data_IF_974924016503
#
_entry.id   IF_974924016503
#
_cell.length_a   1.000
_cell.length_b   1.000
_cell.length_c   1.000
_cell.angle_alpha   90.00
_cell.angle_beta   90.00
_cell.angle_gamma   90.00
#
_symmetry.space_group_name_H-M   'P 1'
#
loop_
_entity.id
_entity.type
_entity.pdbx_description
1 polymer ?
#
# COMPACT_ATOMS: atom_id res chain seq x y z
N UNK A 1 -11.64 -10.10 8.62
CA UNK A 1 -11.21 -10.89 10.08
C UNK A 1 -10.83 -10.23 11.44
N UNK A 2 -9.65 -9.94 11.40
CA UNK A 2 -9.02 -8.69 12.44
C UNK A 2 -10.00 -7.31 12.90
N UNK A 3 -10.39 -6.63 11.51
CA UNK A 3 -11.09 -5.40 11.48
C UNK A 3 -13.00 -5.67 11.84
N UNK A 4 -13.06 -6.71 12.21
CA UNK A 4 -14.45 -7.26 12.85
C UNK A 4 -14.22 -7.83 13.91
N UNK A 5 -13.55 -7.43 14.78
CA UNK A 5 -13.34 -7.82 16.31
C UNK A 5 -12.39 -6.94 17.25
N UNK A 6 -12.35 -5.78 16.33
CA UNK A 6 -12.39 -4.34 17.23
C UNK A 6 -13.03 -3.39 17.92
N UNK A 7 -12.82 -3.22 18.97
CA UNK A 7 -13.78 -2.04 19.61
C UNK A 7 -13.78 -0.64 19.54
N UNK A 8 -12.17 -0.04 18.88
CA UNK A 8 -11.84 1.29 18.64
C UNK A 8 -11.12 1.10 17.06
N UNK A 9 -11.81 1.82 16.22
CA UNK A 9 -10.89 1.85 14.69
C UNK A 9 -10.72 3.52 14.42
N UNK A 10 -9.25 3.57 14.80
CA UNK A 10 -8.83 4.39 14.59
C UNK A 10 -8.01 4.65 12.42
N UNK A 11 -9.27 6.21 11.99
CA UNK A 11 -8.68 5.90 11.04
C UNK A 11 -7.69 7.11 10.60
N UNK A 12 -6.95 7.49 10.30
CA UNK A 12 -5.43 8.51 10.48
C UNK A 12 -5.43 8.46 8.19
N UNK A 13 -5.99 9.98 7.69
CA UNK A 13 -5.25 9.85 6.88
C UNK A 13 -6.39 9.39 5.45
N UNK A 14 -6.94 8.48 6.22
CA UNK A 14 -7.52 7.62 4.58
C UNK A 14 -9.18 7.59 4.60
N UNK A 15 -9.63 7.48 3.36
CA UNK A 15 -10.81 7.39 2.60
C UNK A 15 -11.69 5.87 2.67
N UNK A 16 -12.69 5.95 3.46
CA UNK A 16 -13.58 4.88 3.39
C UNK A 16 -14.07 4.52 1.67
N UNK A 17 -12.49 4.33 1.08
CA UNK A 17 -13.24 3.36 0.07
C UNK A 17 -14.18 2.14 -0.05
N UNK A 18 -14.97 2.15 -1.05
CA UNK A 18 -16.25 0.79 -1.42
C UNK A 18 -14.74 -0.23 -1.59
N UNK A 19 -13.75 0.09 -2.06
CA UNK A 19 -12.80 -1.30 -2.17
C UNK A 19 -12.17 -2.05 -1.05
N UNK A 20 -12.17 -1.01 0.19
CA UNK A 20 -11.77 -1.44 1.85
C UNK A 20 -13.01 -1.69 2.65
N UNK A 21 -13.84 -0.69 2.22
CA UNK A 21 -15.04 -1.31 3.23
C UNK A 21 -16.44 -1.95 2.58
N UNK A 22 -15.98 -2.33 2.08
CA UNK A 22 -17.23 -3.71 0.90
C UNK A 22 -18.24 -2.79 1.05
N UNK A 23 -19.15 -3.69 2.59
CA UNK A 23 -20.58 -3.48 2.44
C UNK A 23 -20.53 -2.68 3.81
N UNK A 24 -20.48 -1.26 3.73
CA UNK A 24 -20.25 -0.10 4.67
C UNK A 24 -20.86 -0.78 5.81
N UNK A 25 -22.44 -0.79 6.07
CA UNK A 25 -23.40 -1.57 7.01
C UNK A 25 -22.68 -3.01 8.23
N UNK A 26 -22.17 -3.76 6.99
CA UNK A 26 -21.38 -4.50 8.10
C UNK A 26 -19.79 -4.72 8.23
N UNK A 27 -19.35 -2.73 7.79
CA UNK A 27 -17.46 -2.82 8.17
C UNK A 27 -17.93 -1.97 10.12
N UNK A 28 -16.55 -2.55 10.21
CA UNK A 28 -16.47 -2.22 12.02
C UNK A 28 -17.68 -1.89 12.71
N UNK A 29 -18.58 -2.38 12.65
CA UNK A 29 -20.15 -2.12 13.09
C UNK A 29 -20.01 -2.47 14.50
N UNK A 30 -19.46 -3.03 15.28
CA UNK A 30 -19.03 -3.37 17.02
C UNK A 30 -17.82 -2.48 17.13
N UNK A 31 -17.31 -1.11 16.52
CA UNK A 31 -15.87 -0.31 16.87
C UNK A 31 -16.47 0.80 16.89
N UNK A 32 -15.86 1.97 18.15
CA UNK A 32 -16.32 3.41 17.78
C UNK A 32 -15.27 3.48 16.83
N UNK A 33 -15.42 4.47 16.03
CA UNK A 33 -14.64 5.07 15.04
C UNK A 33 -14.17 6.19 15.54
N UNK A 34 -12.49 6.75 15.16
CA UNK A 34 -12.16 8.01 15.50
C UNK A 34 -11.54 7.81 13.73
N UNK A 35 -11.86 9.45 13.19
CA UNK A 35 -11.61 9.96 12.05
C UNK A 35 -10.73 10.78 11.49
N UNK A 36 -9.58 11.11 11.67
CA UNK A 36 -8.94 12.53 11.19
C UNK A 36 -8.55 12.30 10.03
N UNK A 37 -8.68 13.69 9.83
CA UNK A 37 -8.23 14.11 7.89
C UNK A 37 -8.49 15.19 8.36
N UNK A 38 -7.50 15.64 7.01
CA UNK A 38 -7.07 17.10 6.57
C UNK A 38 -8.48 17.65 5.77
N UNK A 39 -9.08 16.72 4.98
CA UNK A 39 -10.27 17.24 4.26
C UNK A 39 -11.68 17.10 5.06
N UNK A 40 -12.24 18.01 5.16
CA UNK A 40 -13.51 17.94 6.12
C UNK A 40 -14.58 17.36 4.80
N UNK A 41 -14.47 17.35 3.66
CA UNK A 41 -15.59 16.34 3.12
C UNK A 41 -15.73 15.06 3.00
N UNK A 42 -14.38 14.44 3.88
CA UNK A 42 -14.54 12.97 3.70
C UNK A 42 -14.79 12.06 5.33
N UNK A 43 -15.26 13.57 6.04
CA UNK A 43 -15.40 13.26 7.13
C UNK A 43 -17.10 12.63 7.24
N UNK A 44 -17.54 11.41 7.79
CA UNK A 44 -18.90 11.15 7.56
C UNK A 44 -19.29 10.98 6.41
N UNK A 45 -18.61 11.34 5.09
CA UNK A 45 -18.86 11.03 3.82
C UNK A 45 -19.38 9.21 3.89
N UNK A 46 -18.65 8.62 4.03
CA UNK A 46 -19.04 7.04 3.33
C UNK A 46 -19.75 6.28 5.11
N UNK A 47 -18.93 6.47 6.00
CA UNK A 47 -19.08 5.46 7.42
C UNK A 47 -19.02 7.13 8.16
N UNK A 48 -20.03 6.87 9.27
CA UNK A 48 -20.03 7.96 10.58
C UNK A 48 -19.24 7.67 11.40
N UNK A 49 -18.06 8.72 11.92
CA UNK A 49 -17.64 8.50 12.49
C UNK A 49 -18.16 9.30 14.07
N UNK A 50 -17.72 8.15 15.43
CA UNK A 50 -17.80 8.75 16.35
C UNK A 50 -17.36 10.14 17.23
N UNK A 51 -15.95 10.03 16.46
CA UNK A 51 -15.31 11.48 16.62
C UNK A 51 -14.20 11.76 15.75
N UNK A 52 -14.29 13.09 15.44
CA UNK A 52 -13.34 13.23 14.14
C UNK A 52 -12.20 14.53 14.81
N UNK A 53 -11.46 14.49 14.14
CA UNK A 53 -10.47 15.84 13.76
C UNK A 53 -9.72 16.02 12.43
N UNK A 54 -10.40 17.65 12.20
CA UNK A 54 -9.79 18.48 11.07
C UNK A 54 -8.46 19.07 11.31
N UNK A 55 -7.54 18.40 10.30
CA UNK A 55 -6.14 19.19 10.30
C UNK A 55 -4.72 18.45 9.74
N UNK A 56 -3.83 18.62 9.63
CA UNK A 56 -2.73 18.16 9.48
C UNK A 56 -2.15 16.81 10.39
N UNK A 57 -2.10 15.80 9.72
CA UNK A 57 -1.64 14.16 10.51
C UNK A 57 -1.08 14.42 11.34
N UNK A 58 0.52 15.22 10.80
CA UNK A 58 1.46 15.41 11.52
C UNK A 58 1.59 15.89 12.93
N UNK A 59 0.71 17.13 12.52
CA UNK A 59 0.32 18.14 13.83
C UNK A 59 -0.47 17.33 14.77
N UNK A 60 -1.24 16.86 14.51
CA UNK A 60 -2.55 15.72 14.98
C UNK A 60 -2.02 14.94 15.99
N UNK A 61 -1.09 13.83 15.14
CA UNK A 61 0.07 13.16 15.82
C UNK A 61 0.96 13.42 17.10
N UNK A 62 1.64 14.38 16.65
CA UNK A 62 2.62 15.44 17.90
C UNK A 62 1.81 15.72 19.32
N UNK A 63 0.57 16.10 19.26
CA UNK A 63 -0.71 16.19 20.25
C UNK A 63 -0.99 15.04 20.72
N UNK A 64 -0.99 14.22 19.82
CA UNK A 64 -1.66 12.94 20.34
C UNK A 64 -0.43 11.81 21.09
N UNK A 65 0.59 12.04 20.51
CA UNK A 65 1.38 11.79 21.58
C UNK A 65 2.17 11.75 22.49
N UNK A 66 2.03 13.64 22.32
CA UNK A 66 2.44 14.22 23.88
C UNK A 66 1.53 13.90 24.96
N UNK A 67 -0.21 13.67 24.54
CA UNK A 67 -0.55 13.81 25.79
C UNK A 67 -1.21 12.19 25.87
N UNK A 68 -0.39 10.99 25.34
CA UNK A 68 -0.98 9.81 25.24
C UNK A 68 0.10 9.11 26.24
N UNK A 69 -0.20 8.45 27.56
CA UNK A 69 0.69 7.12 27.90
C UNK A 69 1.09 5.63 27.31
N UNK A 70 1.79 5.46 26.79
CA UNK A 70 2.10 4.04 26.67
C UNK A 70 1.50 2.73 26.96
N UNK A 71 -0.08 2.70 26.38
CA UNK A 71 -0.43 1.53 26.64
C UNK A 71 -0.16 0.29 26.93
N UNK A 72 -0.61 -0.74 27.52
CA UNK A 72 0.24 -2.36 27.45
C UNK A 72 -1.39 -3.16 26.60
N UNK A 73 -1.67 -3.93 25.53
CA UNK A 73 -2.40 -4.64 24.50
C UNK A 73 -1.95 -5.79 24.53
N UNK A 74 -1.17 -6.61 25.42
CA UNK A 74 -0.57 -8.06 25.26
C UNK A 74 -1.70 -9.16 24.88
N UNK A 75 -2.79 -9.29 25.30
CA UNK A 75 -3.86 -10.21 25.06
C UNK A 75 -4.45 -9.94 23.37
N UNK A 76 -4.78 -8.82 23.11
CA UNK A 76 -4.95 -8.00 22.35
C UNK A 76 -3.54 -8.33 20.57
N UNK A 77 -2.29 -8.35 20.83
CA UNK A 77 -1.18 -8.60 20.45
C UNK A 77 -1.46 -9.94 20.20
N UNK A 78 -1.53 -10.12 20.99
CA UNK A 78 -1.06 -11.65 20.61
C UNK A 78 -2.16 -12.55 20.28
N UNK A 79 -3.51 -12.29 20.28
CA UNK A 79 -4.68 -12.55 19.49
C UNK A 79 -4.69 -11.90 17.48
N UNK A 80 -3.76 -10.96 17.82
CA UNK A 80 -3.29 -10.71 16.48
C UNK A 80 -2.41 -11.98 15.48
N UNK A 81 -1.60 -12.11 16.60
CA UNK A 81 -0.41 -12.82 16.37
C UNK A 81 -0.63 -14.17 16.02
N UNK A 82 -1.49 -14.71 16.46
CA UNK A 82 -2.39 -16.37 16.20
C UNK A 82 -2.90 -15.94 15.10
N UNK A 83 -4.13 -15.00 14.93
CA UNK A 83 -4.57 -15.14 13.64
C UNK A 83 -3.42 -14.66 12.18
N UNK A 84 -2.67 -14.19 12.23
CA UNK A 84 -1.12 -14.16 11.34
C UNK A 84 -1.05 -15.74 11.01
N UNK A 85 -0.66 -16.24 12.13
CA UNK A 85 -0.09 -17.36 12.04
C UNK A 85 -1.07 -18.74 11.39
N UNK A 86 -2.39 -18.57 11.93
CA UNK A 86 -3.49 -19.19 10.86
C UNK A 86 -4.10 -18.91 9.95
N UNK A 87 -3.88 -17.70 9.19
CA UNK A 87 -3.95 -17.10 8.17
C UNK A 87 -2.87 -16.65 6.91
N UNK A 88 -2.02 -16.97 6.77
CA UNK A 88 -0.95 -16.52 6.31
C UNK A 88 -0.95 -16.37 5.23
N UNK A 89 -0.07 -15.81 4.43
CA UNK A 89 -0.08 -15.49 2.94
C UNK A 89 0.66 -16.58 2.06
N UNK A 90 -0.35 -17.52 0.87
CA UNK A 90 0.67 -18.75 1.11
C UNK A 90 1.27 -18.31 -0.19
N UNK A 91 3.14 -18.90 -0.50
CA UNK A 91 3.83 -18.61 -1.08
C UNK A 91 3.94 -20.24 -1.28
N UNK A 92 4.12 -20.68 -2.57
CA UNK A 92 4.88 -21.53 -3.46
C UNK A 92 5.97 -20.76 -3.73
N UNK A 93 7.38 -21.53 -3.38
CA UNK A 93 8.41 -21.41 -4.20
C UNK A 93 9.32 -22.00 -4.79
N UNK A 94 8.56 -23.63 -5.03
CA UNK A 94 9.11 -24.35 -5.67
C UNK A 94 8.57 -24.31 -7.72
N UNK A 95 7.55 -23.20 -7.65
CA UNK A 95 7.08 -22.87 -8.91
C UNK A 95 6.56 -21.60 -9.01
N UNK A 96 7.62 -20.85 -10.48
CA UNK A 96 7.39 -19.91 -10.97
C UNK A 96 5.58 -18.89 -10.94
N UNK A 97 6.09 -18.25 -9.64
CA UNK A 97 4.48 -17.64 -9.67
C UNK A 97 4.89 -16.36 -9.40
N UNK A 98 3.87 -15.41 -9.85
CA UNK A 98 3.82 -14.17 -9.58
C UNK A 98 4.57 -13.61 -7.98
N UNK A 99 3.74 -13.97 -7.23
CA UNK A 99 4.33 -13.78 -5.64
C UNK A 99 5.70 -14.47 -5.59
N UNK A 100 6.06 -15.30 -6.27
CA UNK A 100 7.68 -15.90 -6.18
C UNK A 100 8.59 -14.98 -6.69
N UNK A 101 8.24 -14.01 -7.55
CA UNK A 101 8.88 -13.06 -8.39
C UNK A 101 8.95 -11.79 -7.09
N UNK A 102 8.23 -11.44 -7.00
CA UNK A 102 7.68 -10.64 -5.70
C UNK A 102 8.54 -10.56 -4.59
N UNK A 103 8.76 -11.97 -3.87
CA UNK A 103 9.38 -12.53 -2.42
C UNK A 103 10.88 -12.31 -3.14
N UNK A 104 11.35 -12.82 -4.35
CA UNK A 104 12.73 -12.65 -4.80
C UNK A 104 12.72 -11.21 -4.63
N UNK A 105 12.53 -10.75 -5.75
CA UNK A 105 12.69 -9.07 -5.76
C UNK A 105 12.66 -8.44 -4.30
N UNK A 106 12.13 -8.58 -3.42
CA UNK A 106 12.51 -8.47 -1.69
C UNK A 106 13.48 -8.53 -1.58
N UNK A 107 13.74 -9.92 -1.44
CA UNK A 107 15.27 -10.49 -0.76
C UNK A 107 16.51 -10.09 -1.33
N UNK A 108 16.11 -10.11 -3.25
CA UNK A 108 17.28 -9.08 -3.34
C UNK A 108 17.92 -7.76 -3.10
N UNK A 109 16.81 -7.01 -3.49
CA UNK A 109 16.81 -5.56 -2.44
C UNK A 109 16.83 -5.16 -1.40
N UNK A 110 16.70 -6.04 -0.40
CA UNK A 110 16.66 -6.33 0.56
C UNK A 110 15.10 -5.33 1.32
N UNK A 111 14.05 -5.06 0.45
CA UNK A 111 13.25 -3.73 0.77
C UNK A 111 13.44 -2.81 0.68
N UNK A 112 14.55 -2.46 -0.13
CA UNK A 112 15.32 -1.04 -0.15
C UNK A 112 14.87 -0.38 -1.60
N UNK A 113 13.76 -0.87 -2.64
CA UNK A 113 14.02 -0.45 -3.81
C UNK A 113 12.57 0.52 -3.77
N UNK A 114 12.32 1.52 -4.95
CA UNK A 114 11.36 1.80 -5.39
C UNK A 114 10.70 0.92 -5.84
N UNK A 115 9.23 -0.01 -5.22
CA UNK A 115 8.25 -0.33 -6.40
C UNK A 115 7.29 0.50 -6.93
N UNK A 116 7.37 0.79 -8.62
CA UNK A 116 6.60 0.95 -8.74
C UNK A 116 5.48 -0.21 -9.80
N UNK A 117 4.03 0.04 -9.78
CA UNK A 117 3.28 -1.06 -10.57
C UNK A 117 2.61 -0.31 -11.64
N UNK A 118 2.32 -1.30 -12.72
CA UNK A 118 0.89 -0.92 -13.28
C UNK A 118 -0.20 -1.49 -12.41
N UNK A 119 -1.54 -1.94 -13.14
CA UNK A 119 -2.96 -2.26 -12.31
C UNK A 119 -3.32 -3.29 -12.84
N UNK A 120 -3.25 -4.25 -12.27
CA UNK A 120 -4.07 -5.50 -12.27
C UNK A 120 -3.55 -7.11 -11.21
N UNK A 121 -3.60 -7.82 -11.31
CA UNK A 121 -3.25 -9.26 -10.25
C UNK A 121 -1.69 -8.48 -9.77
N UNK A 122 -0.53 -8.55 -10.76
CA UNK A 122 0.61 -7.90 -10.27
C UNK A 122 0.87 -6.89 -9.71
N UNK A 123 -0.12 -5.79 -9.41
CA UNK A 123 -0.25 -5.03 -8.23
C UNK A 123 -0.71 -5.55 -7.10
N UNK A 124 -0.99 -6.48 -7.04
CA UNK A 124 -1.78 -7.06 -5.83
C UNK A 124 -0.94 -7.87 -5.20
N UNK A 125 0.01 -8.53 -6.22
CA UNK A 125 1.28 -9.32 -5.78
C UNK A 125 2.28 -8.24 -5.31
N UNK A 126 2.68 -7.50 -5.58
CA UNK A 126 3.48 -6.21 -5.33
C UNK A 126 3.06 -5.66 -4.03
N UNK A 127 1.80 -5.42 -3.77
CA UNK A 127 1.22 -4.97 -2.22
C UNK A 127 1.25 -6.24 -1.09
N UNK A 128 1.04 -7.23 -1.84
CA UNK A 128 1.29 -8.39 -0.58
C UNK A 128 2.58 -9.06 -0.40
N UNK A 129 3.36 -8.84 -1.02
CA UNK A 129 4.60 -10.06 -0.98
C UNK A 129 5.65 -8.94 -1.40
N UNK A 130 5.97 -7.96 -1.61
CA UNK A 130 6.91 -7.06 -1.29
C UNK A 130 6.60 -6.17 0.54
N UNK A 131 7.74 -6.04 1.04
CA UNK A 131 7.84 -5.34 2.47
C UNK A 131 8.58 -4.15 2.60
N UNK A 132 7.51 -3.39 2.15
CA UNK A 132 7.67 -1.62 2.50
C UNK A 132 8.43 -1.33 3.91
N UNK A 133 9.77 -1.09 3.88
CA UNK A 133 10.25 -0.53 5.10
C UNK A 133 10.12 1.13 5.30
N UNK A 134 9.68 2.12 4.11
CA UNK A 134 9.69 3.38 4.43
C UNK A 134 7.77 3.91 3.55
N UNK A 135 7.86 5.09 4.40
CA UNK A 135 6.64 5.39 3.07
C UNK A 135 7.46 5.87 1.49
N UNK A 136 6.43 6.20 0.40
CA UNK A 136 6.68 6.67 -0.97
C UNK A 136 7.70 5.46 -1.56
N UNK A 137 7.95 4.18 -1.12
CA UNK A 137 8.42 3.59 -1.46
C UNK A 137 7.50 2.15 -2.81
N UNK A 138 6.06 2.37 -2.58
CA UNK A 138 5.46 1.99 -3.58
C UNK A 138 4.61 2.82 -4.00
N UNK A 139 4.77 3.21 -5.26
CA UNK A 139 4.29 3.80 -6.26
C UNK A 139 3.16 3.25 -7.26
N UNK A 140 1.87 3.35 -6.97
CA UNK A 140 1.01 2.64 -7.66
C UNK A 140 -0.43 3.81 -7.79
N UNK A 141 -0.90 3.29 -9.02
CA UNK A 141 -2.34 3.62 -9.22
C UNK A 141 -3.75 3.39 -8.70
N UNK A 142 -3.85 3.69 -7.47
CA UNK A 142 -4.64 3.31 -6.92
C UNK A 142 -6.58 3.89 -6.95
N UNK A 143 -6.71 4.77 -7.12
CA UNK A 143 -7.63 5.40 -7.08
C UNK A 143 -8.74 4.97 -8.36
N UNK A 144 -8.18 5.71 -9.34
CA UNK A 144 -8.45 5.83 -11.06
C UNK A 144 -7.97 4.55 -11.48
N UNK A 145 -6.98 3.73 -11.01
CA UNK A 145 -6.63 2.27 -11.72
C UNK A 145 -6.10 2.16 -13.09
N UNK A 146 -4.97 3.42 -13.18
CA UNK A 146 -4.76 3.43 -14.68
C UNK A 146 -3.55 2.20 -15.22
N UNK A 147 -3.59 1.70 -16.16
CA UNK A 147 -3.25 0.92 -16.45
C UNK A 147 -2.18 1.67 -17.19
N UNK A 148 -0.63 1.01 -17.81
CA UNK A 148 0.62 1.93 -18.44
C UNK A 148 1.14 2.80 -17.63
N UNK A 149 0.29 3.12 -16.58
CA UNK A 149 1.00 4.25 -15.01
C UNK A 149 2.49 3.79 -15.01
N UNK A 150 2.91 2.67 -14.88
CA UNK A 150 4.11 1.70 -14.07
C UNK A 150 5.49 2.03 -14.71
N UNK A 151 5.49 2.17 -16.04
CA UNK A 151 6.88 2.36 -16.92
C UNK A 151 6.98 4.28 -17.02
N UNK A 152 6.48 4.84 -17.06
CA UNK A 152 6.37 7.03 -16.50
C UNK A 152 6.49 7.01 -15.04
N UNK A 153 5.94 6.31 -14.62
CA UNK A 153 5.98 6.34 -12.45
C UNK A 153 7.69 6.10 -12.35
N UNK A 154 8.01 4.88 -12.71
CA UNK A 154 9.04 4.54 -12.58
C UNK A 154 10.69 4.90 -12.83
N UNK A 155 10.28 5.76 -14.10
CA UNK A 155 11.22 7.11 -14.47
C UNK A 155 11.59 8.16 -13.81
N UNK A 156 9.97 8.57 -13.77
CA UNK A 156 10.21 9.53 -12.14
C UNK A 156 10.51 9.65 -11.07
N UNK A 157 10.33 8.44 -10.56
CA UNK A 157 10.57 7.99 -9.12
C UNK A 157 12.51 7.89 -9.21
N UNK A 158 12.94 7.19 -10.31
CA UNK A 158 14.47 7.17 -10.85
C UNK A 158 15.06 8.52 -10.82
N UNK A 159 14.29 9.38 -11.71
CA UNK A 159 15.50 10.89 -11.67
C UNK A 159 14.78 11.62 -10.46
N UNK A 160 13.75 11.46 -9.67
CA UNK A 160 13.42 11.61 -7.96
C UNK A 160 14.38 11.36 -6.77
N UNK A 161 14.93 10.05 -6.80
CA UNK A 161 15.47 8.99 -6.67
C UNK A 161 16.82 8.40 -7.01
N UNK A 162 18.38 9.25 -7.43
CA UNK A 162 18.80 9.05 -8.23
C UNK A 162 19.69 7.41 -7.39
N UNK A 163 19.61 7.80 -6.61
CA UNK A 163 20.78 6.68 -6.12
C UNK A 163 20.03 5.39 -5.79
N UNK A 164 18.84 5.14 -5.42
CA UNK A 164 17.61 4.25 -5.44
C UNK A 164 17.53 3.52 -6.11
N UNK A 165 17.20 1.67 -5.85
CA UNK A 165 17.00 0.80 -7.49
C UNK A 165 15.76 0.88 -7.37
N UNK A 166 15.15 1.33 -8.07
CA UNK A 166 13.65 1.99 -9.21
C UNK A 166 13.26 0.45 -10.26
N UNK A 167 12.30 -0.43 -9.41
CA UNK A 167 11.74 -1.38 -10.30
C UNK A 167 10.07 -1.32 -10.61
N UNK A 168 10.20 -1.32 -12.11
CA UNK A 168 8.37 -1.59 -12.06
C UNK A 168 7.87 -2.66 -12.67
N UNK A 169 7.30 -3.20 -11.38
CA UNK A 169 6.28 -4.65 -12.13
C UNK A 169 5.25 -4.47 -12.69
N UNK A 170 5.18 -5.04 -13.84
CA UNK A 170 4.14 -4.73 -14.96
C UNK A 170 3.51 -6.40 -15.21
N UNK A 171 2.07 -6.43 -15.65
CA UNK A 171 1.74 -7.32 -16.33
C UNK A 171 1.80 -7.11 -18.47
N UNK A 172 1.33 -7.59 -19.00
CA UNK A 172 1.70 -7.77 -20.19
C UNK A 172 0.89 -6.72 -20.91
N UNK A 173 -0.15 -6.86 -20.48
CA UNK A 173 -1.15 -5.86 -21.20
C UNK A 173 -1.12 -4.48 -21.06
N UNK A 174 -0.46 -3.92 -19.72
CA UNK A 174 -0.28 -3.13 -19.33
C UNK A 174 0.83 -2.13 -19.64
N UNK A 175 1.84 -3.05 -19.94
CA UNK A 175 3.31 -2.59 -20.26
C UNK A 175 3.34 -2.22 -21.46
N UNK A 176 2.24 -3.18 -22.38
CA UNK A 176 1.82 -2.71 -24.25
C UNK A 176 1.40 -1.27 -24.15
N UNK A 177 1.00 -0.81 -23.00
CA UNK A 177 -0.02 0.74 -23.63
C UNK A 177 1.24 1.98 -23.52
N UNK A 178 2.28 1.32 -22.26
CA UNK A 178 3.64 2.87 -22.54
C UNK A 178 4.83 2.18 -22.58
N UNK A 179 5.71 1.43 -23.30
CA UNK A 179 6.04 0.64 -23.36
C UNK A 179 6.92 1.46 -24.29
N UNK A 180 6.65 2.72 -25.05
CA UNK A 180 7.35 3.37 -25.50
C UNK A 180 7.80 4.28 -24.86
N UNK A 181 8.27 4.28 -23.31
CA UNK A 181 8.89 4.97 -22.56
C UNK A 181 10.30 4.22 -22.26
N UNK A 182 9.98 3.23 -22.49
CA UNK A 182 11.19 3.18 -22.47
C UNK A 182 12.44 2.98 -23.38
N UNK A 183 12.04 3.80 -24.66
CA UNK A 183 12.85 4.97 -25.59
C UNK A 183 13.23 5.96 -24.86
N UNK A 184 12.72 6.20 -24.10
CA UNK A 184 13.12 8.12 -22.94
C UNK A 184 13.57 7.10 -22.12
N UNK A 185 13.85 6.15 -21.32
CA UNK A 185 14.18 5.64 -20.20
C UNK A 185 16.13 5.49 -21.08
N UNK A 186 16.32 5.13 -21.97
CA UNK A 186 17.22 4.75 -23.09
C UNK A 186 18.18 6.25 -23.24
N UNK A 187 17.23 7.07 -24.10
CA UNK A 187 17.75 8.16 -24.21
C UNK A 187 18.23 8.85 -23.58
N UNK A 188 17.85 8.71 -22.25
CA UNK A 188 18.25 10.15 -21.15
C UNK A 188 19.19 8.72 -20.31
N UNK A 189 19.55 7.80 -20.49
CA UNK A 189 20.50 6.55 -19.54
C UNK A 189 20.05 6.93 -18.36
N UNK A 190 18.70 6.35 -18.16
CA UNK A 190 17.72 6.84 -16.89
C UNK A 190 17.50 4.71 -16.52
N UNK A 191 18.23 4.39 -15.69
CA UNK A 191 18.55 2.71 -15.32
C UNK A 191 17.56 2.71 -14.23
N UNK A 192 16.48 2.09 -15.06
CA UNK A 192 15.10 1.73 -14.02
C UNK A 192 14.98 0.13 -15.01
N UNK A 193 14.65 -0.68 -13.69
CA UNK A 193 14.69 -2.13 -14.42
C UNK A 193 12.82 -2.20 -14.25
N UNK A 194 12.28 -3.24 -15.29
CA UNK A 194 11.38 -3.58 -15.90
C UNK A 194 11.38 -4.73 -15.62
N UNK A 195 10.21 -5.48 -14.61
CA UNK A 195 9.63 -6.43 -14.68
C UNK A 195 8.23 -6.79 -15.14
N UNK A 196 7.97 -7.70 -16.16
CA UNK A 196 6.77 -8.64 -16.88
C UNK A 196 6.19 -9.19 -16.62
N UNK A 197 5.04 -9.42 -15.97
CA UNK A 197 4.41 -10.95 -15.49
C UNK A 197 3.52 -10.89 -16.87
N UNK A 198 3.62 -12.14 -17.54
CA UNK A 198 3.15 -12.75 -18.84
C UNK A 198 2.50 -14.07 -18.14
#
# INVERSE_FOLDING_TARGET
MVLQCVILLLVLGARFSDRVIGKAKAFANNAKIVHIDVDPSEINKNIKADASIIGDMKEVLIRLNSALTKQDHADWMQKIKEMKEKYPLALNKDVLTGPAVIDSLYNITNGDAIITTDVGQHQMWAAQFYKFKEPRQLITSGGLGTMGYGVGACIGAKMGNKDRVCVNVAGDGCFRMNMNEIATATRYNIPIIQIVIN
#
